data_IF_154308462528
#
_entry.id   IF_154308462528
#
_cell.length_a   1.000
_cell.length_b   1.000
_cell.length_c   1.000
_cell.angle_alpha   90.00
_cell.angle_beta   90.00
_cell.angle_gamma   90.00
#
_symmetry.space_group_name_H-M   'P 1'
#
loop_
_entity.id
_entity.type
_entity.pdbx_description
1 polymer ?
#
# COMPACT_ATOMS: atom_id res chain seq x y z
N UNK A 1 -2.64 -9.44 -28.03
CA UNK A 1 -3.17 -9.65 -26.87
C UNK A 1 -3.84 -8.11 -26.62
N UNK A 2 -5.11 -7.74 -26.92
CA UNK A 2 -5.67 -6.79 -26.41
C UNK A 2 -6.19 -6.29 -25.09
N UNK A 3 -5.05 -5.42 -24.55
CA UNK A 3 -5.01 -4.98 -22.95
C UNK A 3 -6.35 -3.86 -22.99
N UNK A 4 -7.51 -3.89 -24.09
CA UNK A 4 -8.30 -3.26 -23.89
C UNK A 4 -9.60 -3.05 -23.03
N UNK A 5 -9.42 -4.19 -21.44
CA UNK A 5 -9.89 -3.63 -20.63
C UNK A 5 -10.76 -3.11 -19.83
N UNK A 6 -11.63 -2.05 -19.62
CA UNK A 6 -11.69 -1.19 -19.04
C UNK A 6 -11.61 -1.43 -17.81
N UNK A 7 -10.69 -0.66 -16.91
CA UNK A 7 -10.16 -0.87 -15.52
C UNK A 7 -11.76 -0.59 -14.83
N UNK A 8 -11.95 -1.82 -14.14
CA UNK A 8 -13.65 -1.15 -12.71
C UNK A 8 -13.19 -0.19 -12.33
N UNK A 9 -14.10 0.33 -12.45
CA UNK A 9 -14.37 1.68 -11.34
C UNK A 9 -14.45 1.65 -9.96
N UNK A 10 -13.68 1.49 -9.10
CA UNK A 10 -13.32 1.77 -7.60
C UNK A 10 -14.82 2.56 -7.01
N UNK A 11 -15.18 2.18 -5.76
CA UNK A 11 -16.06 2.52 -4.92
C UNK A 11 -15.35 3.90 -4.71
N UNK A 12 -15.79 4.71 -3.98
CA UNK A 12 -15.13 6.20 -3.19
C UNK A 12 -14.05 5.46 -2.24
N UNK A 13 -14.84 4.54 -0.98
CA UNK A 13 -14.46 3.85 -0.15
C UNK A 13 -13.08 3.13 -0.78
N UNK A 14 -12.90 2.67 -1.62
CA UNK A 14 -11.80 1.92 -2.01
C UNK A 14 -10.95 2.59 -2.72
N UNK A 15 -11.00 3.80 -3.23
CA UNK A 15 -9.93 5.33 -3.76
C UNK A 15 -9.42 5.54 -2.33
N UNK A 16 -10.00 5.56 -1.82
CA UNK A 16 -9.70 6.34 -0.38
C UNK A 16 -8.53 5.61 0.38
N UNK A 17 -9.18 3.93 0.51
CA UNK A 17 -8.23 3.49 1.54
C UNK A 17 -7.04 2.63 0.33
N UNK A 18 -6.72 2.93 -1.10
CA UNK A 18 -5.89 2.87 -1.98
C UNK A 18 -4.67 4.25 -1.90
N UNK A 19 -5.52 4.94 -1.68
CA UNK A 19 -4.66 6.41 -1.75
C UNK A 19 -3.99 6.35 -0.01
N UNK A 20 -4.64 5.97 1.41
CA UNK A 20 -4.33 6.25 2.57
C UNK A 20 -2.83 5.01 2.53
N UNK A 21 -2.95 3.71 1.69
CA UNK A 21 -1.99 2.56 1.35
C UNK A 21 -0.86 3.46 0.47
N UNK A 22 -1.28 4.03 -0.52
CA UNK A 22 -0.12 4.52 -1.41
C UNK A 22 0.58 5.36 -0.42
N UNK A 23 0.45 6.45 0.68
CA UNK A 23 1.18 7.65 1.07
C UNK A 23 2.01 6.65 2.51
N UNK A 24 1.15 5.46 2.54
CA UNK A 24 2.42 4.49 3.87
C UNK A 24 3.46 3.79 3.32
N UNK A 25 2.80 3.70 2.08
CA UNK A 25 4.26 2.78 1.55
C UNK A 25 5.08 3.62 1.30
N UNK A 26 4.78 4.70 0.50
CA UNK A 26 6.05 5.57 -0.24
C UNK A 26 6.67 6.14 1.57
N UNK A 27 6.23 6.57 2.47
CA UNK A 27 6.41 6.91 3.60
C UNK A 27 7.59 5.15 4.31
N UNK A 28 7.56 4.07 4.41
CA UNK A 28 8.09 3.04 4.08
C UNK A 28 9.44 2.62 2.91
N UNK A 29 9.06 3.44 2.00
CA UNK A 29 9.83 2.83 0.43
C UNK A 29 10.86 4.17 0.99
N UNK A 30 10.81 5.36 1.46
CA UNK A 30 11.41 6.73 1.25
C UNK A 30 13.09 6.23 1.66
N UNK A 31 13.97 6.55 1.38
CA UNK A 31 15.31 6.28 1.29
C UNK A 31 15.54 6.99 2.83
N UNK A 32 15.89 6.51 3.69
CA UNK A 32 16.42 6.24 5.31
C UNK A 32 17.62 7.75 5.35
N UNK A 33 16.72 8.62 5.21
CA UNK A 33 17.09 10.09 5.95
C UNK A 33 18.43 9.99 6.80
N UNK A 34 19.82 10.30 6.85
CA UNK A 34 20.54 10.15 8.01
C UNK A 34 20.32 11.26 8.68
N UNK A 35 19.22 10.57 9.89
CA UNK A 35 19.14 11.22 10.79
C UNK A 35 20.23 11.51 12.16
N UNK A 36 21.41 12.38 11.65
CA UNK A 36 22.33 11.89 12.75
C UNK A 36 21.68 12.73 14.13
N UNK A 37 21.03 11.60 15.35
CA UNK A 37 21.25 11.93 16.66
C UNK A 37 20.71 10.41 16.71
N UNK A 38 21.34 9.86 17.97
CA UNK A 38 21.19 9.17 19.08
C UNK A 38 20.56 7.71 18.78
N UNK A 39 20.73 6.76 19.88
CA UNK A 39 20.69 5.77 19.94
C UNK A 39 18.85 5.39 20.18
N UNK A 40 18.70 6.45 20.63
CA UNK A 40 17.05 6.84 20.89
C UNK A 40 15.99 7.22 19.31
N UNK A 41 16.67 7.66 18.83
CA UNK A 41 16.08 7.74 17.27
C UNK A 41 16.06 6.75 16.49
N UNK A 42 16.83 5.90 16.21
CA UNK A 42 16.82 4.57 15.95
C UNK A 42 15.85 3.76 16.04
N UNK A 43 15.14 3.70 18.06
CA UNK A 43 13.64 2.94 18.58
C UNK A 43 12.68 3.91 18.18
N UNK A 44 12.98 5.13 17.97
CA UNK A 44 11.71 5.40 17.78
C UNK A 44 11.24 5.26 15.99
N UNK A 45 12.68 5.70 15.15
CA UNK A 45 12.17 5.28 13.59
C UNK A 45 11.83 4.17 13.64
N UNK A 46 12.31 2.81 13.99
CA UNK A 46 11.87 1.35 14.35
C UNK A 46 10.12 1.18 14.55
N UNK A 47 9.90 1.92 15.45
CA UNK A 47 8.28 1.71 16.04
C UNK A 47 7.73 2.47 15.12
N UNK A 48 7.59 3.43 14.51
CA UNK A 48 7.27 4.25 13.51
C UNK A 48 6.88 3.50 11.66
N UNK A 49 7.82 2.91 11.65
CA UNK A 49 7.93 1.66 10.43
C UNK A 49 7.13 0.37 10.65
N UNK A 50 7.07 0.25 12.42
CA UNK A 50 6.18 -0.66 12.67
C UNK A 50 4.90 -0.37 12.39
N UNK A 51 4.24 0.54 12.88
CA UNK A 51 3.47 0.99 12.92
C UNK A 51 2.57 1.64 11.58
N UNK A 52 3.56 1.87 10.93
CA UNK A 52 3.27 1.91 9.62
C UNK A 52 2.65 0.79 8.56
N UNK A 53 3.71 -0.38 8.92
CA UNK A 53 3.26 -1.84 8.13
C UNK A 53 1.94 -2.35 8.69
N UNK A 54 1.73 -1.90 9.89
CA UNK A 54 0.30 -2.34 10.31
C UNK A 54 -0.81 -1.79 10.26
N UNK A 55 -0.52 -0.25 9.50
CA UNK A 55 -1.55 0.37 9.29
C UNK A 55 -1.76 -0.16 7.72
N UNK A 56 -1.00 -0.57 7.32
CA UNK A 56 -1.09 -1.00 6.01
C UNK A 56 -1.39 -2.35 5.72
N UNK A 57 -1.10 -2.81 6.62
CA UNK A 57 -1.75 -4.82 6.98
C UNK A 57 -3.19 -4.79 6.96
N UNK A 58 -3.64 -3.85 7.88
CA UNK A 58 -5.14 -3.20 8.26
C UNK A 58 -5.54 -2.83 7.07
N UNK A 59 -5.44 -1.80 6.29
CA UNK A 59 -6.01 -1.33 4.97
C UNK A 59 -5.85 -2.51 3.75
N UNK A 60 -5.11 -3.15 3.67
CA UNK A 60 -4.84 -4.11 2.60
C UNK A 60 -6.12 -5.63 3.25
N UNK A 61 -5.85 -5.72 4.65
CA UNK A 61 -6.95 -6.81 4.96
C UNK A 61 -8.80 -6.32 4.70
N UNK A 62 -8.80 -4.78 4.32
CA UNK A 62 -9.63 -4.68 3.95
C UNK A 62 -10.77 -5.37 3.04
N UNK A 63 -11.77 -6.33 3.41
CA UNK A 63 -12.81 -7.06 1.99
C UNK A 63 -12.99 -6.32 0.75
N UNK A 64 -13.43 -4.64 0.55
CA UNK A 64 -13.72 -4.11 -0.53
C UNK A 64 -11.97 -3.92 -1.59
N UNK A 65 -11.68 -3.16 -0.56
CA UNK A 65 -9.71 -3.49 -1.16
C UNK A 65 -9.48 -5.24 -2.08
N UNK A 66 -9.61 -5.81 -1.23
CA UNK A 66 -9.07 -7.50 -1.17
C UNK A 66 -10.07 -7.64 -2.62
N UNK A 67 -11.55 -7.44 -2.48
CA UNK A 67 -12.29 -7.79 -3.47
C UNK A 67 -11.63 -7.22 -4.65
N UNK A 68 -11.61 -5.66 -4.56
CA UNK A 68 -11.08 -5.05 -5.88
C UNK A 68 -9.90 -5.12 -6.52
N UNK A 69 -8.70 -5.69 -5.88
CA UNK A 69 -7.99 -6.46 -5.83
C UNK A 69 -7.60 -7.67 -6.49
N UNK A 70 -8.60 -8.31 -6.22
CA UNK A 70 -8.62 -9.93 -6.82
C UNK A 70 -9.60 -9.50 -8.33
N UNK A 71 -10.21 -8.61 -8.72
CA UNK A 71 -11.03 -8.51 -9.94
C UNK A 71 -9.46 -7.86 -10.75
N UNK A 72 -9.12 -6.87 -10.37
CA UNK A 72 -7.71 -6.22 -10.95
C UNK A 72 -6.76 -7.95 -11.62
N UNK A 73 -6.90 -8.58 -10.50
CA UNK A 73 -5.54 -9.48 -10.93
C UNK A 73 -6.43 -10.31 -12.23
N UNK A 74 -8.04 -11.04 -11.86
CA UNK A 74 -8.39 -11.75 -13.18
C UNK A 74 -8.69 -11.09 -14.11
N UNK A 75 -8.66 -10.03 -14.11
CA UNK A 75 -8.23 -8.70 -15.60
C UNK A 75 -7.18 -8.81 -16.41
N UNK A 76 -5.76 -9.24 -15.38
CA UNK A 76 -4.84 -9.30 -15.83
C UNK A 76 -4.00 -8.00 -15.53
N UNK A 77 -4.63 -6.99 -15.19
CA UNK A 77 -4.48 -5.71 -15.26
C UNK A 77 -2.96 -4.98 -14.35
N UNK A 78 -3.20 -6.11 -13.07
CA UNK A 78 -2.16 -6.19 -12.08
C UNK A 78 -1.06 -7.20 -12.49
N UNK A 79 0.86 -6.42 -12.45
CA UNK A 79 1.36 -7.59 -12.44
C UNK A 79 1.29 -9.18 -11.90
N UNK A 80 0.64 -9.92 -12.62
CA UNK A 80 0.60 -11.71 -11.76
C UNK A 80 2.36 -11.63 -10.67
N UNK A 81 2.38 -11.68 -10.06
CA UNK A 81 3.86 -12.32 -9.15
C UNK A 81 4.00 -13.79 -9.46
N UNK A 82 4.68 -14.01 -10.92
CA UNK A 82 5.55 -15.46 -11.11
C UNK A 82 5.77 -15.81 -9.91
#
# INVERSE_FOLDING_TARGET
MNRSGTLPTPSDAVLVRLANIAVHAEELLAPDQPTAKARVGLTKAKNDRRRTMEALLVLLADPEVHGYVAKLEKLGILPVKG
#
